data_IF_098950960035
#
_entry.id   IF_098950960035
#
_cell.length_a   1.000
_cell.length_b   1.000
_cell.length_c   1.000
_cell.angle_alpha   90.00
_cell.angle_beta   90.00
_cell.angle_gamma   90.00
#
_symmetry.space_group_name_H-M   'P 1'
#
loop_
_entity.id
_entity.type
_entity.pdbx_description
1 polymer ?
#
# COMPACT_ATOMS: atom_id res chain seq x y z
N UNK A 1 -17.88 -13.93 -14.27
CA UNK A 1 -17.28 -14.57 -12.82
C UNK A 1 -18.09 -13.97 -11.72
N UNK A 2 -18.61 -14.51 -10.58
CA UNK A 2 -19.37 -13.40 -9.65
C UNK A 2 -18.85 -12.73 -8.85
N UNK A 3 -19.08 -11.03 -8.84
CA UNK A 3 -18.31 -10.29 -7.65
C UNK A 3 -18.52 -10.53 -6.43
N UNK A 4 -19.96 -11.29 -6.35
CA UNK A 4 -20.23 -11.76 -4.51
C UNK A 4 -18.74 -13.22 -4.09
N UNK A 5 -18.29 -13.69 -4.83
CA UNK A 5 -17.62 -14.91 -4.46
C UNK A 5 -16.04 -14.36 -4.34
N UNK A 6 -15.86 -12.99 -4.79
CA UNK A 6 -14.54 -12.15 -4.28
C UNK A 6 -14.70 -12.08 -3.13
N UNK A 7 -15.49 -11.55 -2.70
CA UNK A 7 -15.94 -10.77 -1.08
C UNK A 7 -15.79 -11.55 -0.61
N UNK A 8 -16.53 -12.75 -0.84
CA UNK A 8 -16.26 -13.82 0.36
C UNK A 8 -14.73 -14.79 0.38
N UNK A 9 -13.99 -14.59 -0.14
CA UNK A 9 -12.55 -14.73 -0.31
C UNK A 9 -12.03 -13.94 0.76
N UNK A 10 -11.98 -12.70 1.14
CA UNK A 10 -11.24 -11.55 1.20
C UNK A 10 -11.84 -11.30 2.82
N UNK A 11 -13.07 -12.07 3.31
CA UNK A 11 -13.69 -11.64 4.22
C UNK A 11 -12.97 -12.77 5.39
N UNK A 12 -12.82 -14.35 4.62
CA UNK A 12 -12.28 -15.16 6.04
C UNK A 12 -11.02 -15.02 6.23
N UNK A 13 -9.84 -13.63 6.08
CA UNK A 13 -8.90 -13.06 6.01
C UNK A 13 -9.06 -12.65 7.72
N UNK A 14 -9.78 -11.65 8.39
CA UNK A 14 -10.34 -11.31 9.15
C UNK A 14 -11.06 -11.80 10.52
N UNK A 15 -11.08 -13.11 11.07
CA UNK A 15 -11.46 -13.41 12.01
C UNK A 15 -9.79 -13.40 12.88
N UNK A 16 -10.17 -12.98 14.23
CA UNK A 16 -9.50 -13.31 15.31
C UNK A 16 -9.63 -14.68 15.69
N UNK A 17 -9.05 -15.75 15.23
CA UNK A 17 -8.99 -17.20 16.04
C UNK A 17 -8.24 -16.74 17.56
N UNK A 18 -9.17 -16.67 18.33
CA UNK A 18 -8.87 -16.99 19.63
C UNK A 18 -8.80 -18.84 19.59
N UNK A 19 -7.74 -19.30 18.99
CA UNK A 19 -7.28 -20.94 19.22
C UNK A 19 -7.00 -21.26 20.26
N UNK A 20 -8.19 -21.96 21.12
CA UNK A 20 -8.40 -22.66 22.24
C UNK A 20 -7.29 -23.59 22.10
N UNK A 21 -5.88 -23.75 23.35
CA UNK A 21 -4.41 -24.65 23.49
C UNK A 21 -4.65 -25.97 22.74
N UNK A 22 -4.01 -26.12 21.56
CA UNK A 22 -3.85 -27.17 20.93
C UNK A 22 -2.13 -27.41 21.63
N UNK A 23 -1.67 -28.94 22.13
CA UNK A 23 -0.48 -28.95 22.56
C UNK A 23 0.43 -29.16 21.73
N UNK A 24 1.01 -28.80 20.84
CA UNK A 24 1.63 -29.34 19.32
C UNK A 24 3.26 -30.09 20.04
N UNK A 25 3.06 -30.81 19.91
CA UNK A 25 4.50 -31.70 19.85
C UNK A 25 5.43 -31.27 19.15
N UNK A 26 6.37 -30.84 19.99
CA UNK A 26 7.66 -29.85 19.31
C UNK A 26 8.33 -30.82 17.79
N UNK A 27 7.52 -30.21 16.96
CA UNK A 27 8.33 -30.12 15.64
C UNK A 27 9.49 -29.26 15.27
N UNK A 28 10.84 -29.53 15.79
CA UNK A 28 12.01 -29.09 14.87
C UNK A 28 11.96 -27.59 15.29
N UNK A 29 12.79 -27.10 15.96
CA UNK A 29 12.99 -26.16 16.88
C UNK A 29 13.25 -24.96 15.86
N UNK A 30 12.17 -24.24 15.02
CA UNK A 30 12.07 -23.10 14.31
C UNK A 30 13.16 -22.17 14.62
N UNK A 31 14.46 -22.26 14.63
CA UNK A 31 14.91 -21.34 15.02
C UNK A 31 14.56 -19.59 15.04
N UNK A 32 14.05 -19.00 16.58
CA UNK A 32 13.37 -18.31 16.75
C UNK A 32 14.03 -16.74 16.01
N UNK A 33 14.96 -16.63 15.96
CA UNK A 33 16.02 -15.67 15.12
C UNK A 33 15.56 -15.29 14.09
N UNK A 34 14.30 -16.13 12.98
CA UNK A 34 13.64 -15.78 11.77
C UNK A 34 12.78 -15.01 12.05
N UNK A 35 12.35 -14.97 13.30
CA UNK A 35 10.74 -13.93 13.13
C UNK A 35 11.01 -13.09 14.09
N UNK A 36 11.11 -12.14 13.09
CA UNK A 36 11.08 -10.33 13.58
C UNK A 36 9.88 -9.24 13.14
N UNK A 37 9.12 -8.63 13.91
CA UNK A 37 8.09 -8.00 13.67
C UNK A 37 8.68 -6.42 13.53
N UNK A 38 8.33 -5.72 12.89
CA UNK A 38 8.98 -4.52 12.48
C UNK A 38 7.76 -3.39 12.41
N UNK A 39 8.01 -2.45 13.17
CA UNK A 39 6.57 -1.49 13.14
C UNK A 39 7.20 -0.39 12.71
N UNK A 40 6.74 0.74 11.81
CA UNK A 40 7.63 2.01 11.48
C UNK A 40 6.89 2.93 10.59
N UNK A 41 7.52 4.12 10.42
CA UNK A 41 6.91 4.87 9.78
C UNK A 41 7.64 4.81 7.94
N UNK A 42 6.57 5.11 7.02
CA UNK A 42 7.12 5.68 5.55
C UNK A 42 6.48 6.63 5.16
N UNK A 43 7.15 6.88 4.14
CA UNK A 43 6.71 7.74 3.27
C UNK A 43 6.57 7.60 1.90
N UNK A 44 5.79 8.23 0.56
CA UNK A 44 6.26 8.06 -0.60
C UNK A 44 5.06 7.93 -1.41
N UNK A 45 5.24 7.86 -3.00
CA UNK A 45 3.80 7.81 -3.76
C UNK A 45 3.58 6.22 -4.14
N UNK A 46 2.66 6.10 -4.00
CA UNK A 46 1.69 4.81 -4.20
C UNK A 46 2.71 3.30 -3.32
N UNK A 47 3.07 3.92 -2.34
CA UNK A 47 3.31 2.77 -0.97
C UNK A 47 2.71 2.86 -0.08
N UNK A 48 2.70 3.81 1.35
CA UNK A 48 1.59 3.65 2.77
C UNK A 48 0.64 4.92 2.33
N UNK A 49 1.77 5.66 1.11
CA UNK A 49 0.68 6.85 1.35
C UNK A 49 1.83 8.08 1.67
N UNK A 50 1.34 9.30 1.39
CA UNK A 50 2.29 10.49 1.43
C UNK A 50 3.03 10.66 2.97
N UNK A 51 2.10 9.86 3.76
CA UNK A 51 2.77 9.39 5.15
C UNK A 51 1.87 8.49 5.87
N UNK A 52 2.74 7.28 6.65
CA UNK A 52 1.85 6.80 7.05
C UNK A 52 3.27 5.18 7.93
N UNK A 53 2.04 4.07 8.97
CA UNK A 53 3.08 3.31 9.64
C UNK A 53 2.65 2.30 8.47
N UNK A 54 3.59 1.31 9.06
CA UNK A 54 4.32 -0.13 8.34
C UNK A 54 4.35 -0.99 9.19
N UNK A 55 3.71 -2.09 9.46
CA UNK A 55 3.96 -2.87 9.96
C UNK A 55 4.50 -4.34 8.94
N UNK A 56 5.53 -5.15 9.07
CA UNK A 56 6.22 -6.50 8.51
C UNK A 56 6.56 -7.02 9.84
N UNK A 57 6.04 -8.46 9.22
CA UNK A 57 6.51 -9.57 9.90
C UNK A 57 7.26 -10.80 9.32
N UNK A 58 8.56 -11.06 9.53
CA UNK A 58 9.08 -11.94 8.75
C UNK A 58 8.71 -13.60 9.07
N UNK A 59 9.21 -14.14 8.63
CA UNK A 59 9.28 -16.05 8.26
C UNK A 59 10.37 -16.10 7.65
N UNK A 60 11.47 -16.41 7.81
CA UNK A 60 12.71 -16.29 6.88
C UNK A 60 12.52 -15.12 5.56
N UNK A 61 13.03 -16.08 4.66
CA UNK A 61 13.15 -15.12 3.65
C UNK A 61 11.36 -14.43 3.11
N UNK A 62 10.58 -14.77 3.41
CA UNK A 62 9.00 -13.92 3.21
C UNK A 62 8.75 -13.55 4.30
N UNK A 63 8.14 -12.31 4.31
CA UNK A 63 7.56 -11.49 5.35
C UNK A 63 6.19 -10.84 4.25
N UNK A 64 5.25 -10.57 5.62
CA UNK A 64 3.89 -10.25 5.39
C UNK A 64 3.92 -8.66 5.90
N UNK A 65 3.41 -7.83 4.86
CA UNK A 65 3.41 -6.19 4.82
C UNK A 65 1.78 -5.68 5.24
N UNK A 66 1.84 -4.79 6.44
CA UNK A 66 0.54 -3.92 6.30
C UNK A 66 1.19 -2.61 6.30
N UNK A 67 0.27 -1.54 5.82
CA UNK A 67 0.68 -0.35 6.22
C UNK A 67 -0.87 0.86 5.86
N UNK A 68 -1.15 1.53 6.51
CA UNK A 68 -2.02 2.36 6.60
C UNK A 68 -1.52 4.03 6.72
N UNK A 69 -2.13 5.24 5.84
CA UNK A 69 -1.81 6.22 5.71
C UNK A 69 -2.27 6.83 5.07
N UNK A 70 -2.02 8.50 4.64
CA UNK A 70 -2.25 9.06 3.52
C UNK A 70 -1.84 9.37 2.38
N UNK A 71 -2.78 9.37 1.54
CA UNK A 71 -2.49 9.39 -0.12
C UNK A 71 -3.15 10.55 -0.47
N UNK A 72 -2.90 10.44 -1.73
CA UNK A 72 -3.12 11.63 -3.07
C UNK A 72 -4.63 11.81 -2.76
N UNK A 73 -5.69 10.62 -2.70
CA UNK A 73 -7.04 10.71 -2.90
C UNK A 73 -7.70 9.51 -1.27
N UNK A 74 -6.87 10.19 -0.26
CA UNK A 74 -7.83 10.05 1.40
C UNK A 74 -6.69 9.00 1.74
N UNK A 75 -7.57 8.45 2.83
CA UNK A 75 -6.80 7.37 3.36
C UNK A 75 -6.32 6.02 2.48
N UNK A 76 -5.12 5.42 2.83
CA UNK A 76 -4.68 4.44 2.07
C UNK A 76 -4.34 3.64 3.00
N UNK A 77 -4.60 2.28 2.80
CA UNK A 77 -4.55 0.62 3.31
C UNK A 77 -4.04 -0.35 2.57
N UNK A 78 -3.42 -0.87 2.69
CA UNK A 78 -2.24 -2.05 2.23
C UNK A 78 -1.73 -2.95 2.73
N UNK A 79 -1.70 -4.41 2.39
CA UNK A 79 -1.51 -6.06 2.95
C UNK A 79 -0.52 -5.99 1.89
N UNK A 80 0.24 -7.26 1.96
CA UNK A 80 0.73 -7.48 0.84
C UNK A 80 1.94 -8.99 1.54
N UNK A 81 2.97 -8.97 0.80
CA UNK A 81 3.76 -9.87 0.95
C UNK A 81 5.45 -9.31 0.38
N UNK A 82 6.53 -10.15 0.59
CA UNK A 82 8.03 -9.48 0.40
C UNK A 82 8.69 -10.85 0.56
N UNK A 83 9.45 -10.77 -0.47
CA UNK A 83 10.65 -12.39 -0.52
C UNK A 83 11.80 -11.37 -0.63
N UNK A 84 12.42 -11.56 0.36
CA UNK A 84 14.08 -11.19 0.85
C UNK A 84 15.17 -12.39 -0.03
N UNK A 85 15.73 -11.62 -1.28
CA UNK A 85 16.86 -12.68 -1.91
C UNK A 85 17.47 -13.32 -0.95
N UNK A 86 18.04 -12.54 0.02
CA UNK A 86 19.30 -13.26 1.24
C UNK A 86 18.34 -13.36 2.59
N UNK A 87 18.52 -14.44 3.20
CA UNK A 87 17.95 -15.21 4.21
C UNK A 87 18.59 -14.13 5.56
N UNK A 88 17.16 -13.63 6.20
CA UNK A 88 17.48 -12.82 7.22
C UNK A 88 18.67 -13.87 8.42
N UNK A 89 19.82 -13.07 8.71
CA UNK A 89 20.28 -13.89 9.64
C UNK A 89 20.27 -12.73 11.06
N UNK A 90 20.13 -13.45 12.27
CA UNK A 90 20.18 -12.98 13.48
C UNK A 90 19.59 -11.64 13.95
N UNK A 91 20.25 -10.74 14.06
CA UNK A 91 19.87 -9.87 14.51
C UNK A 91 18.88 -8.43 13.42
N UNK A 92 19.55 -9.17 11.84
CA UNK A 92 18.98 -8.08 11.08
C UNK A 92 18.79 -8.43 9.58
N UNK A 93 17.19 -8.25 9.22
CA UNK A 93 16.90 -8.29 7.91
C UNK A 93 17.24 -7.12 7.13
N UNK A 94 18.35 -7.50 6.38
CA UNK A 94 19.32 -6.45 5.62
C UNK A 94 19.02 -7.34 4.77
N UNK A 95 18.37 -6.10 3.32
CA UNK A 95 19.10 -6.56 1.84
C UNK A 95 17.75 -6.24 1.29
N UNK A 96 18.13 -6.63 -0.14
CA UNK A 96 17.22 -6.69 -1.57
C UNK A 96 16.03 -7.62 -1.45
N UNK A 97 14.57 -7.31 -2.56
CA UNK A 97 13.58 -8.21 -1.97
C UNK A 97 12.71 -7.99 -3.38
N UNK A 98 11.59 -8.53 -3.62
CA UNK A 98 10.37 -8.41 -4.21
C UNK A 98 8.87 -8.46 -3.52
N UNK A 99 8.32 -7.11 -3.70
CA UNK A 99 7.03 -7.42 -2.79
C UNK A 99 6.07 -7.30 -3.57
N UNK A 100 5.13 -7.90 -3.20
CA UNK A 100 3.42 -7.58 -4.22
C UNK A 100 2.87 -7.24 -2.87
N UNK A 101 1.77 -6.21 -2.55
CA UNK A 101 0.84 -5.65 -2.44
C UNK A 101 -0.50 -4.95 -2.99
N UNK A 102 -1.19 -5.57 -2.50
CA UNK A 102 -2.95 -4.93 -2.15
C UNK A 102 -2.98 -3.39 -1.79
N UNK A 103 -3.45 -2.79 -2.60
CA UNK A 103 -3.62 -1.76 -1.68
C UNK A 103 -5.33 -0.73 -2.57
N UNK A 104 -5.66 -0.09 -0.79
CA UNK A 104 -6.93 0.81 -1.36
C UNK A 104 -6.91 1.93 -0.92
N UNK A 105 -7.12 3.12 -1.74
CA UNK A 105 -7.15 4.41 -1.53
C UNK A 105 -8.90 4.47 -1.24
N UNK A 106 -9.39 5.57 -0.27
CA UNK A 106 -10.35 5.47 0.28
C UNK A 106 -11.47 6.56 -1.42
N UNK A 107 -10.39 7.17 -1.41
CA UNK A 107 -11.51 8.78 -2.50
C UNK A 107 -11.54 9.45 -1.31
N UNK A 108 -12.56 10.49 -1.97
CA UNK A 108 -13.14 11.79 -1.27
C UNK A 108 -14.34 11.83 -1.61
N UNK A 109 -14.95 12.36 -1.27
CA UNK A 109 -16.73 12.41 -1.72
C UNK A 109 -16.62 13.84 -2.48
N UNK A 110 -16.34 14.72 -2.09
CA UNK A 110 -16.50 16.48 -2.76
C UNK A 110 -14.99 16.84 -2.14
N UNK A 111 -14.40 17.38 -3.48
CA UNK A 111 -12.96 17.97 -3.39
C UNK A 111 -13.43 19.04 -4.16
N UNK A 112 -13.73 20.22 -3.98
CA UNK A 112 -13.51 21.56 -4.95
C UNK A 112 -11.52 21.47 -5.18
N UNK A 113 -11.93 21.68 -6.86
CA UNK A 113 -10.09 21.65 -7.49
C UNK A 113 -10.80 22.64 -8.67
N UNK A 114 -9.76 23.32 -8.74
CA UNK A 114 -10.05 24.40 -9.72
C UNK A 114 -9.36 24.01 -11.17
N UNK A 115 -9.91 23.89 -11.65
CA UNK A 115 -10.07 23.17 -13.20
C UNK A 115 -10.42 23.72 -14.47
N UNK A 116 -9.39 23.71 -15.53
CA UNK A 116 -10.15 24.18 -17.08
C UNK A 116 -11.02 23.72 -17.31
N UNK A 117 -12.27 24.22 -17.81
CA UNK A 117 -13.66 23.86 -18.41
C UNK A 117 -13.21 23.28 -20.05
N UNK A 118 -14.49 22.86 -20.90
CA UNK A 118 -14.24 22.90 -22.05
C UNK A 118 -14.45 24.16 -22.89
N UNK A 119 -14.79 25.39 -22.05
CA UNK A 119 -15.05 26.45 -22.74
C UNK A 119 -13.23 27.08 -22.88
N UNK A 120 -12.04 26.39 -22.11
CA UNK A 120 -11.03 27.24 -21.60
C UNK A 120 -10.86 28.53 -20.76
N UNK A 121 -12.42 28.03 -19.52
CA UNK A 121 -12.26 29.18 -18.64
C UNK A 121 -11.62 27.97 -17.41
N UNK A 122 -11.08 28.39 -16.45
CA UNK A 122 -10.93 27.59 -15.27
C UNK A 122 -12.06 27.99 -14.08
N UNK A 123 -12.23 27.48 -13.02
CA UNK A 123 -13.47 27.13 -12.21
C UNK A 123 -13.00 26.31 -11.23
N UNK A 124 -13.17 26.38 -9.80
CA UNK A 124 -13.94 25.75 -9.09
C UNK A 124 -14.77 24.54 -9.58
N UNK A 125 -14.25 22.79 -9.57
CA UNK A 125 -15.52 21.98 -10.17
C UNK A 125 -15.50 21.17 -8.57
N UNK A 126 -16.48 20.77 -8.20
CA UNK A 126 -16.67 19.27 -7.31
C UNK A 126 -16.79 18.40 -7.93
N UNK A 127 -15.34 17.61 -7.42
CA UNK A 127 -14.86 16.25 -8.24
C UNK A 127 -15.05 15.34 -7.03
N UNK A 128 -15.46 14.26 -7.33
CA UNK A 128 -15.32 13.10 -6.38
C UNK A 128 -14.44 12.05 -6.96
N UNK A 129 -13.27 11.90 -5.87
CA UNK A 129 -12.27 10.92 -5.97
C UNK A 129 -13.46 9.68 -5.43
N UNK A 130 -12.87 8.74 -6.65
CA UNK A 130 -13.44 7.43 -6.11
C UNK A 130 -12.63 6.31 -5.30
N UNK A 131 -13.02 5.54 -5.09
CA UNK A 131 -12.09 4.59 -4.24
C UNK A 131 -11.14 4.10 -5.20
N UNK A 132 -10.48 3.66 -4.67
CA UNK A 132 -8.95 2.68 -5.94
C UNK A 132 -8.42 1.88 -5.60
N UNK A 133 -8.67 0.53 -5.68
CA UNK A 133 -7.92 -0.83 -5.97
C UNK A 133 -6.79 -0.73 -6.63
N UNK A 134 -5.81 -0.95 -5.99
CA UNK A 134 -3.90 -0.93 -6.31
C UNK A 134 -3.75 -2.83 -6.32
N UNK A 135 -2.66 -2.86 -7.48
CA UNK A 135 -1.93 -3.81 -7.12
C UNK A 135 -0.76 -3.77 -7.30
N UNK A 136 0.32 -3.65 -6.52
CA UNK A 136 2.17 -2.92 -6.14
C UNK A 136 2.87 -4.22 -6.45
N UNK A 137 3.79 -3.95 -7.63
CA UNK A 137 4.85 -4.90 -7.68
C UNK A 137 5.99 -4.24 -7.33
N UNK A 138 6.33 -4.21 -6.23
CA UNK A 138 7.44 -3.50 -5.73
C UNK A 138 9.30 -4.50 -5.80
N UNK A 139 10.24 -3.34 -6.17
CA UNK A 139 11.82 -3.97 -5.49
C UNK A 139 12.05 -3.35 -4.23
N UNK A 140 12.66 -3.72 -3.70
CA UNK A 140 13.22 -2.93 -1.99
C UNK A 140 14.38 -3.52 -1.69
N UNK A 141 15.32 -2.12 -1.05
CA UNK A 141 16.17 -2.60 -0.59
C UNK A 141 16.29 -2.17 1.06
N UNK A 142 16.36 -2.55 1.98
CA UNK A 142 16.61 -2.12 3.71
C UNK A 142 18.05 -2.68 4.10
N UNK A 143 18.60 -0.95 4.72
CA UNK A 143 19.74 -0.90 5.47
C UNK A 143 19.76 -1.03 7.03
N UNK A 144 20.40 -2.00 7.61
CA UNK A 144 20.43 -1.98 8.84
C UNK A 144 21.01 -0.45 9.62
N UNK A 145 20.09 -0.06 10.27
CA UNK A 145 20.59 1.80 11.46
C UNK A 145 20.99 0.79 12.78
N UNK A 146 22.16 1.57 13.51
CA UNK A 146 22.54 1.40 14.59
C UNK A 146 22.89 0.02 15.54
N UNK A 147 22.47 -0.29 16.25
CA UNK A 147 23.04 -1.58 17.06
C UNK A 147 21.36 -3.12 16.18
N UNK A 148 21.21 -2.30 15.24
CA UNK A 148 20.71 -3.52 14.30
C UNK A 148 19.00 -3.78 14.15
N UNK A 149 18.44 -3.31 15.30
CA UNK A 149 17.13 -3.47 15.64
C UNK A 149 15.90 -2.43 14.69
N UNK A 150 16.92 -1.47 14.10
CA UNK A 150 16.31 -0.20 13.10
C UNK A 150 17.23 -0.86 11.92
N UNK A 151 15.85 0.04 10.64
CA UNK A 151 16.23 -0.22 9.23
C UNK A 151 15.53 1.14 8.97
N UNK A 152 16.39 1.39 7.86
CA UNK A 152 15.79 2.32 6.49
C UNK A 152 16.01 1.31 5.46
N UNK A 153 14.36 1.79 4.81
CA UNK A 153 14.23 1.20 3.40
C UNK A 153 13.80 2.01 2.28
N UNK A 154 14.15 1.81 0.90
CA UNK A 154 13.80 2.46 -0.28
C UNK A 154 13.02 1.29 -0.64
N UNK A 155 11.64 1.80 -1.09
CA UNK A 155 11.24 0.69 -2.58
C UNK A 155 10.63 1.92 -3.70
N UNK A 156 10.91 1.19 -4.95
CA UNK A 156 10.50 1.36 -6.16
C UNK A 156 9.53 0.39 -7.13
N UNK A 157 8.82 0.74 -7.82
CA UNK A 157 7.84 -0.06 -8.54
C UNK A 157 6.67 0.45 -9.68
N UNK A 158 5.98 -0.74 -9.36
CA UNK A 158 4.73 0.14 -10.08
C UNK A 158 3.61 -0.57 -9.64
N UNK A 159 2.29 0.29 -9.78
CA UNK A 159 1.10 -0.28 -9.15
C UNK A 159 0.25 0.35 -9.99
N UNK A 160 -0.52 -1.01 -10.28
CA UNK A 160 -1.70 -1.43 -11.13
C UNK A 160 -2.52 -1.18 -10.56
N UNK A 161 -4.30 -0.16 -11.36
CA UNK A 161 -5.00 0.24 -11.00
C UNK A 161 -6.01 -1.07 -11.17
N UNK A 162 -6.82 -1.71 -10.61
CA UNK A 162 -7.75 -2.45 -10.91
C UNK A 162 -9.21 -2.36 -11.17
N UNK A 163 -9.57 -0.99 -10.59
CA UNK A 163 -10.78 -0.46 -11.00
C UNK A 163 -11.25 -0.80 -12.67
N UNK A 164 -12.27 -0.96 -13.11
CA UNK A 164 -12.70 -0.63 -14.26
C UNK A 164 -12.89 1.08 -14.72
N UNK A 165 -12.41 1.39 -15.76
CA UNK A 165 -13.34 2.83 -15.91
C UNK A 165 -12.29 4.03 -15.44
N UNK A 166 -12.72 5.57 -15.75
CA UNK A 166 -12.18 6.31 -14.72
C UNK A 166 -12.75 6.66 -13.59
N UNK A 167 -11.62 6.68 -12.20
CA UNK A 167 -11.98 6.87 -10.43
C UNK A 167 -12.24 7.97 -10.26
N UNK A 168 -12.87 9.21 -10.98
CA UNK A 168 -13.67 10.24 -10.30
C UNK A 168 -14.41 10.39 -11.12
N UNK A 169 -15.61 11.69 -10.67
CA UNK A 169 -16.85 11.93 -11.39
C UNK A 169 -16.88 13.74 -11.19
N UNK A 170 -17.32 14.46 -12.02
CA UNK A 170 -17.47 15.86 -12.04
C UNK A 170 -19.12 16.04 -10.91
N UNK A 171 -19.57 16.40 -9.95
CA UNK A 171 -20.45 16.77 -9.42
C UNK A 171 -21.01 17.40 -9.79
N UNK A 172 -20.72 18.84 -10.53
CA UNK A 172 -21.61 20.12 -10.95
C UNK A 172 -22.31 19.80 -12.41
N UNK A 173 -23.44 19.94 -12.54
CA UNK A 173 -23.98 19.96 -13.42
C UNK A 173 -24.36 20.98 -14.74
N UNK A 174 -23.63 20.55 -15.73
CA UNK A 174 -23.56 21.63 -17.11
C UNK A 174 -22.09 21.44 -16.93
N UNK A 175 -20.66 21.15 -16.33
CA UNK A 175 -19.30 21.35 -16.53
C UNK A 175 -18.94 20.08 -17.20
N UNK A 176 -18.21 20.63 -18.51
CA UNK A 176 -17.58 19.61 -19.18
C UNK A 176 -16.50 20.22 -18.57
N UNK A 177 -15.11 19.13 -18.34
CA UNK A 177 -14.26 19.23 -18.23
C UNK A 177 -13.20 19.61 -19.72
N UNK A 178 -11.81 20.27 -19.71
CA UNK A 178 -11.11 19.70 -20.97
C UNK A 178 -10.18 18.26 -20.90
N UNK A 179 -9.47 18.47 -21.69
CA UNK A 179 -8.64 17.08 -22.19
C UNK A 179 -7.31 17.32 -21.32
N UNK A 180 -7.02 18.21 -20.66
CA UNK A 180 -5.93 18.82 -20.08
C UNK A 180 -6.44 18.66 -18.52
N UNK A 181 -7.50 19.50 -18.22
CA UNK A 181 -7.74 18.84 -16.78
C UNK A 181 -8.13 17.55 -16.54
N UNK A 182 -8.58 16.36 -17.41
CA UNK A 182 -8.79 15.36 -17.36
C UNK A 182 -8.04 14.29 -17.54
N UNK A 183 -6.67 14.94 -18.38
CA UNK A 183 -4.89 14.61 -18.26
C UNK A 183 -5.07 14.41 -16.57
N UNK A 184 -5.03 15.97 -16.19
CA UNK A 184 -4.38 15.86 -14.82
C UNK A 184 -4.97 15.35 -13.20
N UNK A 185 -6.54 14.93 -13.64
CA UNK A 185 -7.06 14.71 -12.74
C UNK A 185 -6.67 12.64 -12.82
N UNK A 186 -6.38 12.57 -13.64
CA UNK A 186 -5.74 11.19 -14.11
C UNK A 186 -4.39 10.83 -13.81
N UNK A 187 -3.36 12.04 -13.68
CA UNK A 187 -1.86 11.32 -13.21
C UNK A 187 -1.95 12.00 -11.73
N UNK A 188 -2.83 12.62 -11.01
CA UNK A 188 -2.71 12.61 -9.64
C UNK A 188 -4.00 11.49 -9.06
N UNK A 189 -4.70 10.51 -10.00
CA UNK A 189 -5.17 9.13 -9.49
C UNK A 189 -3.61 8.77 -8.95
N UNK A 190 -4.12 7.69 -7.69
CA UNK A 190 -3.30 6.93 -7.52
C UNK A 190 -3.26 5.76 -8.55
N UNK A 191 -2.17 4.93 -8.50
CA UNK A 191 -1.27 4.24 -9.59
C UNK A 191 -0.07 4.55 -10.04
N UNK A 192 0.42 3.69 -11.17
CA UNK A 192 1.40 4.03 -11.81
C UNK A 192 3.42 3.61 -11.11
N UNK A 193 4.25 5.00 -11.00
CA UNK A 193 5.23 4.69 -10.07
C UNK A 193 4.76 4.49 -8.41
N UNK A 194 5.59 3.38 -8.04
CA UNK A 194 5.96 3.41 -6.33
C UNK A 194 7.37 3.98 -5.93
N UNK A 195 7.31 4.79 -5.30
CA UNK A 195 8.37 5.05 -4.75
C UNK A 195 8.55 5.46 -3.35
N UNK A 196 9.22 4.85 -2.46
CA UNK A 196 9.04 5.12 -1.25
C UNK A 196 10.25 4.80 -0.07
N UNK A 197 10.20 5.74 1.04
CA UNK A 197 11.26 5.29 2.02
C UNK A 197 10.41 4.93 3.51
N UNK A 198 11.63 4.46 4.57
CA UNK A 198 10.54 3.96 5.64
C UNK A 198 11.91 3.60 6.06
N UNK A 199 10.87 3.82 7.54
CA UNK A 199 12.26 3.78 8.85
C UNK A 199 11.27 2.55 9.49
N UNK A 200 11.92 1.66 10.01
CA UNK A 200 11.25 0.21 11.08
C UNK A 200 12.18 -0.04 11.89
N UNK A 201 11.24 -0.09 12.91
CA UNK A 201 11.81 -0.79 14.37
C UNK A 201 11.71 -2.15 14.53
N UNK A 202 12.52 -3.07 14.77
CA UNK A 202 12.48 -4.51 15.06
C UNK A 202 12.57 -4.97 16.50
N UNK A 203 11.75 -5.78 16.76
CA UNK A 203 11.77 -6.79 17.97
C UNK A 203 11.94 -7.99 17.81
#
# INVERSE_FOLDING_TARGET
MNKKILVLMILTLALPLCSSGQTVKATDSVNPELRRTYIGLGVGINYAGVIGVILEQNFGKLSITGGAGLGSWGYKLSGGMRYYTTTPTGVSVVGKGIGVNYALATGLSKVPINLETSSGTKQNVNVQLSPVHLLNLTYFNCWKLGNGTSRFGVELGYSIILNAGDNFKVLDSGVTLSSTSLKTLRIIQPGGLVLGLNFTFGR
#
